data_IF_537743781013
#
_entry.id   IF_537743781013
#
_cell.length_a   1.000
_cell.length_b   1.000
_cell.length_c   1.000
_cell.angle_alpha   90.00
_cell.angle_beta   90.00
_cell.angle_gamma   90.00
#
_symmetry.space_group_name_H-M   'P 1'
#
loop_
_entity.id
_entity.type
_entity.pdbx_description
1 polymer ?
#
# COMPACT_ATOMS: atom_id res chain seq x y z
N UNK A 1 -22.17 3.92 7.41
CA UNK A 1 -20.73 4.39 7.90
C UNK A 1 -19.65 3.79 7.57
N UNK A 2 -18.68 4.60 6.81
CA UNK A 2 -17.50 3.99 6.68
C UNK A 2 -16.66 2.89 7.94
N UNK A 3 -16.27 2.13 7.16
CA UNK A 3 -15.69 1.10 8.24
C UNK A 3 -14.67 1.64 8.60
N UNK A 4 -13.46 2.56 7.84
CA UNK A 4 -12.40 3.19 8.51
C UNK A 4 -11.97 3.84 7.61
N UNK A 5 -11.04 5.26 7.14
CA UNK A 5 -10.48 6.12 6.53
C UNK A 5 -10.39 7.48 7.54
N UNK A 6 -9.40 8.66 6.56
CA UNK A 6 -9.57 9.67 7.23
C UNK A 6 -10.47 10.45 6.56
N UNK A 7 -11.12 11.34 7.02
CA UNK A 7 -12.76 12.10 6.63
C UNK A 7 -12.11 13.21 5.81
N UNK A 8 -10.53 13.88 6.07
CA UNK A 8 -10.41 14.91 5.75
C UNK A 8 -9.43 14.36 4.06
N UNK A 9 -9.73 13.26 3.69
CA UNK A 9 -9.45 12.87 1.80
C UNK A 9 -10.42 12.51 1.24
N UNK A 10 -11.06 13.09 0.31
CA UNK A 10 -12.20 12.88 -0.04
C UNK A 10 -12.58 11.27 -1.00
N UNK A 11 -11.05 11.05 -0.82
CA UNK A 11 -11.35 9.45 -1.82
C UNK A 11 -11.25 8.38 -0.26
N UNK A 12 -11.49 8.92 1.23
CA UNK A 12 -11.51 8.25 2.03
C UNK A 12 -12.49 7.34 2.38
N UNK A 13 -13.79 7.18 1.59
CA UNK A 13 -14.76 6.40 1.60
C UNK A 13 -14.45 4.65 0.86
N UNK A 14 -13.18 4.80 0.26
CA UNK A 14 -12.78 4.09 -1.02
C UNK A 14 -11.81 3.21 -0.18
N UNK A 15 -11.20 3.48 1.00
CA UNK A 15 -10.32 2.97 1.63
C UNK A 15 -10.66 1.16 2.01
N UNK A 16 -11.69 0.88 2.93
CA UNK A 16 -11.81 -0.24 2.70
C UNK A 16 -12.46 -1.92 1.33
N UNK A 17 -11.74 -0.69 0.28
CA UNK A 17 -12.06 -1.46 -1.11
C UNK A 17 -10.72 -1.87 -1.39
N UNK A 18 -9.46 -0.84 -1.09
CA UNK A 18 -7.90 -1.30 -1.73
C UNK A 18 -7.32 -1.61 -0.89
N UNK A 19 -7.85 -0.95 0.63
CA UNK A 19 -6.76 -1.68 2.07
C UNK A 19 -7.54 -3.10 2.91
N UNK A 20 -6.37 -3.82 3.13
CA UNK A 20 -6.68 -5.22 3.50
C UNK A 20 -5.71 -5.54 4.67
N UNK A 21 -6.33 -5.30 6.11
CA UNK A 21 -5.54 -5.60 7.06
C UNK A 21 -5.61 -7.09 7.75
N UNK A 22 -5.07 -7.92 7.01
CA UNK A 22 -5.25 -9.14 7.09
C UNK A 22 -4.54 -10.11 8.46
N UNK A 23 -3.60 -9.38 8.64
CA UNK A 23 -2.38 -10.13 9.83
C UNK A 23 -2.51 -8.82 10.84
N UNK A 24 -3.87 -8.22 11.30
CA UNK A 24 -3.44 -7.45 12.74
C UNK A 24 -3.36 -8.85 13.96
N UNK A 25 -3.14 -8.75 14.86
CA UNK A 25 -3.39 -9.03 15.93
C UNK A 25 -4.63 -9.32 16.54
N UNK A 26 -5.16 -10.43 17.19
CA UNK A 26 -6.82 -11.24 17.45
C UNK A 26 -7.21 -9.80 18.62
N UNK A 27 -6.07 -9.10 19.31
CA UNK A 27 -6.92 -7.93 19.88
C UNK A 27 -7.12 -6.75 18.92
N UNK A 28 -6.50 -6.43 18.46
CA UNK A 28 -7.35 -5.31 17.27
C UNK A 28 -8.23 -5.86 17.00
N UNK A 29 -8.89 -6.81 16.37
CA UNK A 29 -9.56 -7.65 15.52
C UNK A 29 -11.14 -7.47 16.64
N UNK A 30 -10.48 -8.38 17.89
CA UNK A 30 -11.65 -7.60 19.32
C UNK A 30 -12.15 -6.15 19.38
N UNK A 31 -11.24 -5.47 19.44
CA UNK A 31 -11.67 -4.60 19.71
C UNK A 31 -12.01 -3.02 18.74
N UNK A 32 -11.63 -3.77 16.94
CA UNK A 32 -12.35 -3.16 15.82
C UNK A 32 -12.94 -4.31 14.87
N UNK A 33 -13.74 -4.71 15.18
CA UNK A 33 -14.10 -5.78 14.37
C UNK A 33 -14.69 -5.58 12.54
N UNK A 34 -14.90 -4.39 12.26
CA UNK A 34 -15.22 -3.60 11.31
C UNK A 34 -13.99 -3.71 10.41
N UNK A 35 -12.66 -4.02 10.81
CA UNK A 35 -11.21 -4.00 10.62
C UNK A 35 -11.69 -5.37 9.09
N UNK A 36 -11.93 -6.25 9.55
CA UNK A 36 -12.50 -7.39 8.60
C UNK A 36 -13.06 -7.22 7.78
N UNK A 37 -13.73 -5.82 7.24
CA UNK A 37 -14.43 -5.74 6.07
C UNK A 37 -13.95 -4.74 5.01
N UNK A 38 -13.64 -5.82 5.11
CA UNK A 38 -12.41 -5.06 3.21
C UNK A 38 -12.74 -6.42 1.99
N UNK A 39 -12.74 -5.37 0.96
CA UNK A 39 -12.79 -5.91 -0.14
C UNK A 39 -12.13 -6.29 -1.25
N UNK A 40 -10.33 -5.94 -1.15
CA UNK A 40 -9.64 -6.18 -1.76
C UNK A 40 -9.45 -7.27 -3.05
N UNK A 41 -9.58 -8.88 -1.23
CA UNK A 41 -9.60 -9.92 -2.12
C UNK A 41 -10.51 -10.52 -2.97
N UNK A 42 -11.84 -10.04 -3.16
CA UNK A 42 -12.78 -10.18 -3.58
C UNK A 42 -13.08 -9.61 -5.05
N UNK A 43 -12.00 -8.16 -4.48
CA UNK A 43 -11.90 -7.22 -6.35
C UNK A 43 -10.96 -8.20 -6.80
N UNK A 44 -9.77 -8.21 -6.50
CA UNK A 44 -8.78 -9.48 -7.11
C UNK A 44 -9.48 -10.31 -7.96
N UNK A 45 -10.19 -11.00 -7.06
CA UNK A 45 -10.84 -12.07 -7.44
C UNK A 45 -11.33 -12.07 -8.24
N UNK A 46 -12.73 -11.40 -8.89
CA UNK A 46 -13.76 -10.55 -9.37
C UNK A 46 -12.78 -10.35 -10.78
N UNK A 47 -11.73 -9.60 -10.83
CA UNK A 47 -10.88 -9.09 -12.03
C UNK A 47 -10.38 -10.16 -12.66
N UNK A 48 -9.22 -10.68 -11.90
CA UNK A 48 -8.60 -12.04 -12.83
C UNK A 48 -9.61 -13.31 -12.95
N UNK A 49 -10.89 -13.12 -12.72
CA UNK A 49 -11.59 -14.56 -13.04
C UNK A 49 -12.45 -13.91 -14.29
N UNK A 50 -12.94 -12.29 -14.54
CA UNK A 50 -13.31 -12.01 -15.53
C UNK A 50 -12.06 -11.34 -16.24
N UNK A 51 -11.17 -11.58 -16.19
CA UNK A 51 -9.44 -11.82 -17.48
C UNK A 51 -9.47 -12.98 -18.18
N UNK A 52 -9.49 -14.36 -16.98
CA UNK A 52 -9.27 -15.61 -17.59
C UNK A 52 -11.18 -15.86 -17.78
N UNK A 53 -11.87 -15.75 -18.03
CA UNK A 53 -13.20 -15.50 -19.03
C UNK A 53 -12.46 -15.10 -20.17
N UNK A 54 -12.25 -13.57 -20.20
CA UNK A 54 -12.19 -12.85 -21.69
C UNK A 54 -11.63 -13.53 -22.56
N UNK A 55 -10.35 -13.93 -21.86
CA UNK A 55 -9.26 -14.37 -22.43
C UNK A 55 -9.72 -16.53 -23.39
N UNK A 56 -10.61 -16.76 -22.58
CA UNK A 56 -10.60 -18.55 -22.87
C UNK A 56 -12.32 -18.02 -23.87
N UNK A 57 -12.57 -16.96 -23.98
CA UNK A 57 -13.68 -16.86 -25.26
C UNK A 57 -13.35 -15.82 -26.14
N UNK A 58 -11.81 -15.44 -26.03
CA UNK A 58 -11.31 -14.96 -27.48
C UNK A 58 -12.02 -13.44 -27.53
N UNK A 59 -11.93 -12.56 -26.16
CA UNK A 59 -11.83 -11.38 -25.87
C UNK A 59 -10.55 -11.09 -25.36
N UNK A 60 -9.31 -11.10 -25.93
CA UNK A 60 -8.19 -10.32 -25.77
C UNK A 60 -8.23 -9.14 -24.67
N UNK A 61 -8.79 -7.53 -25.66
CA UNK A 61 -8.89 -6.73 -25.06
C UNK A 61 -9.41 -6.55 -23.73
N UNK A 62 -10.78 -7.39 -23.24
CA UNK A 62 -11.26 -7.24 -22.40
C UNK A 62 -10.43 -8.08 -20.95
N UNK A 63 -10.08 -9.10 -21.41
CA UNK A 63 -8.72 -9.99 -20.55
C UNK A 63 -7.90 -8.98 -20.31
N UNK A 64 -6.91 -8.35 -20.94
CA UNK A 64 -6.14 -7.02 -20.49
C UNK A 64 -6.46 -5.87 -19.82
N UNK A 65 -7.54 -5.70 -20.27
CA UNK A 65 -8.80 -4.41 -19.20
C UNK A 65 -9.02 -4.61 -17.83
N UNK A 66 -9.50 -6.07 -18.04
CA UNK A 66 -9.83 -7.23 -16.40
C UNK A 66 -9.04 -7.16 -15.62
N UNK A 67 -7.68 -7.85 -16.41
CA UNK A 67 -6.37 -7.80 -16.08
C UNK A 67 -5.34 -6.72 -15.43
N UNK A 68 -5.67 -5.52 -15.91
CA UNK A 68 -5.39 -4.31 -15.37
C UNK A 68 -5.84 -3.64 -13.92
N UNK A 69 -7.33 -4.06 -13.85
CA UNK A 69 -8.21 -4.20 -12.61
C UNK A 69 -7.40 -4.51 -11.63
N UNK A 70 -7.26 -5.78 -12.16
CA UNK A 70 -6.91 -6.87 -10.84
C UNK A 70 -5.56 -6.50 -10.46
N UNK A 71 -4.91 -6.40 -11.13
CA UNK A 71 -3.50 -5.54 -11.06
C UNK A 71 -3.30 -4.46 -9.95
N UNK A 72 -4.09 -3.77 -10.10
CA UNK A 72 -4.68 -2.28 -9.33
C UNK A 72 -4.76 -2.77 -8.16
N UNK A 73 -5.58 -3.82 -7.53
CA UNK A 73 -5.49 -3.87 -6.19
C UNK A 73 -4.27 -5.15 -5.30
N UNK A 74 -3.91 -5.40 -6.55
CA UNK A 74 -2.54 -6.46 -6.01
C UNK A 74 -1.51 -5.57 -5.68
N UNK A 75 -1.27 -4.38 -6.42
CA UNK A 75 -0.23 -3.57 -6.34
C UNK A 75 -0.23 -2.68 -4.70
N UNK A 76 -1.72 -2.00 -4.96
CA UNK A 76 -1.95 -1.87 -3.86
C UNK A 76 -1.96 -2.07 -2.41
N UNK A 77 -2.09 -3.51 -2.44
CA UNK A 77 -1.61 -4.03 -1.21
C UNK A 77 -0.22 -4.88 -1.35
N UNK A 78 0.55 -3.83 -2.13
CA UNK A 78 2.12 -3.88 -1.87
C UNK A 78 2.42 -2.93 -1.27
N UNK A 79 1.57 -1.77 -0.73
CA UNK A 79 2.01 -0.81 -0.21
C UNK A 79 1.25 -1.09 1.29
N UNK A 80 2.82 -0.65 2.44
CA UNK A 80 2.66 -1.26 4.30
C UNK A 80 1.56 -0.83 4.73
N UNK A 81 1.08 0.74 4.03
CA UNK A 81 -0.39 1.35 4.70
C UNK A 81 -1.36 0.87 4.49
N UNK A 82 -1.91 0.04 3.04
CA UNK A 82 -2.36 -0.83 2.71
C UNK A 82 -2.55 -2.04 3.29
N UNK A 83 -1.57 -2.97 3.68
CA UNK A 83 -1.95 -4.10 4.44
C UNK A 83 -1.79 -4.17 6.11
N UNK A 84 -1.21 -2.81 6.34
CA UNK A 84 -1.37 -2.61 8.12
C UNK A 84 -2.16 -1.60 9.04
N UNK A 85 -2.57 -1.62 9.63
CA UNK A 85 -3.93 -0.49 10.37
C UNK A 85 -2.51 0.25 10.68
N UNK A 86 -1.87 0.40 11.48
CA UNK A 86 -1.40 1.49 12.14
C UNK A 86 0.46 1.14 12.03
N UNK A 87 0.81 1.47 11.14
CA UNK A 87 2.45 1.47 10.79
C UNK A 87 3.00 2.69 11.77
N UNK A 88 3.71 1.78 12.68
CA UNK A 88 4.64 2.62 13.41
C UNK A 88 4.11 2.87 14.95
N UNK A 89 3.24 2.49 15.10
CA UNK A 89 1.86 2.58 16.16
C UNK A 89 2.14 1.56 17.16
N UNK A 90 2.29 1.51 18.40
CA UNK A 90 2.10 0.56 19.47
C UNK A 90 0.51 -0.16 19.59
N UNK A 91 0.43 -1.49 19.80
CA UNK A 91 -1.04 -2.05 20.11
C UNK A 91 -1.68 -1.14 20.73
N UNK A 92 -1.13 -1.38 21.85
CA UNK A 92 -1.87 -0.57 23.14
C UNK A 92 -2.05 1.18 23.37
N UNK A 93 -1.03 1.48 22.48
CA UNK A 93 -1.71 2.82 21.98
C UNK A 93 -2.88 2.87 21.15
N UNK A 94 -2.93 2.31 20.02
CA UNK A 94 -4.11 2.10 19.23
C UNK A 94 -5.30 1.77 19.98
N UNK A 95 -5.17 0.88 20.64
CA UNK A 95 -6.44 0.57 22.00
C UNK A 95 -6.75 1.32 22.22
N UNK A 96 -6.06 2.29 23.50
CA UNK A 96 -6.23 3.05 24.56
C UNK A 96 -6.63 4.39 23.54
N UNK A 97 -6.58 4.60 22.61
CA UNK A 97 -7.06 5.70 21.59
C UNK A 97 -8.42 5.08 21.09
N UNK A 98 -9.04 4.16 20.62
CA UNK A 98 -10.45 3.68 20.42
C UNK A 98 -11.28 3.47 21.96
N UNK A 99 -10.36 3.38 23.15
CA UNK A 99 -10.97 3.16 23.92
C UNK A 99 -11.62 4.51 24.42
N UNK A 100 -10.47 5.87 24.43
CA UNK A 100 -11.00 6.91 24.90
C UNK A 100 -12.05 7.44 23.95
N UNK A 101 -11.74 7.49 22.49
CA UNK A 101 -12.70 7.80 21.86
C UNK A 101 -14.30 7.19 21.72
N UNK A 102 -14.40 6.01 22.46
CA UNK A 102 -15.63 4.98 22.61
C UNK A 102 -16.41 6.23 24.17
N UNK A 103 -15.56 6.53 25.01
CA UNK A 103 -16.22 7.42 26.18
C UNK A 103 -16.22 8.85 25.81
N UNK A 104 -16.16 9.34 24.61
CA UNK A 104 -15.87 10.69 24.09
C UNK A 104 -15.03 11.42 24.09
N UNK A 105 -13.61 10.70 24.41
CA UNK A 105 -12.23 11.96 24.53
C UNK A 105 -11.73 11.10 23.12
N UNK A 106 -11.83 11.93 21.53
CA UNK A 106 -11.49 11.27 20.36
C UNK A 106 -10.31 11.77 19.95
N UNK A 107 -9.57 12.73 20.58
CA UNK A 107 -8.56 13.37 20.21
C UNK A 107 -7.29 12.53 19.88
N UNK A 108 -6.89 11.80 20.64
CA UNK A 108 -5.98 10.81 20.47
C UNK A 108 -5.77 9.79 19.26
N UNK A 109 -7.49 9.56 19.07
CA UNK A 109 -7.78 9.25 17.67
C UNK A 109 -7.53 9.30 16.40
N UNK A 110 -8.18 10.94 16.76
CA UNK A 110 -8.18 11.91 15.55
C UNK A 110 -6.54 11.83 14.98
N UNK A 111 -5.65 12.45 16.19
CA UNK A 111 -4.24 12.73 16.07
C UNK A 111 -3.85 11.32 14.80
N UNK A 112 -3.96 9.93 15.81
CA UNK A 112 -3.27 9.13 15.26
C UNK A 112 -3.99 8.91 13.56
N UNK A 113 -5.09 9.35 13.44
CA UNK A 113 -5.77 8.83 11.84
C UNK A 113 -4.97 10.14 11.19
N UNK A 114 -4.71 10.99 11.20
CA UNK A 114 -4.16 12.72 10.39
C UNK A 114 -2.82 11.55 10.54
N UNK A 115 -1.76 11.55 11.50
CA UNK A 115 -0.48 11.10 11.43
C UNK A 115 -0.22 9.60 10.43
N UNK A 116 -1.03 9.15 10.21
CA UNK A 116 -1.39 7.66 9.41
C UNK A 116 -1.75 7.78 8.26
N UNK A 117 -2.69 8.96 8.17
CA UNK A 117 -2.95 9.47 6.32
C UNK A 117 -1.76 10.70 6.19
N UNK A 118 -0.92 11.39 6.62
CA UNK A 118 0.09 12.16 6.26
C UNK A 118 0.98 11.16 6.06
N UNK A 119 1.78 10.04 6.74
CA UNK A 119 2.59 9.66 6.78
C UNK A 119 2.52 8.19 5.21
N UNK A 120 1.20 7.76 4.84
CA UNK A 120 0.61 7.07 3.73
C UNK A 120 0.40 8.42 2.53
N UNK A 121 0.42 9.22 2.92
CA UNK A 121 -0.09 10.36 1.23
C UNK A 121 1.88 10.40 1.15
N UNK A 122 2.54 11.27 1.87
CA UNK A 122 4.17 11.53 1.55
C UNK A 122 4.70 10.40 0.98
N UNK A 123 4.51 9.13 1.39
CA UNK A 123 5.23 7.76 0.65
C UNK A 123 4.79 7.82 -0.58
N UNK A 124 3.67 7.57 -0.82
CA UNK A 124 2.68 7.62 -1.95
C UNK A 124 3.43 8.51 -3.24
N UNK A 125 3.46 9.66 -2.27
CA UNK A 125 3.90 11.19 -3.50
C UNK A 125 5.13 11.02 -4.02
N UNK A 126 6.13 10.88 -2.90
CA UNK A 126 7.52 10.39 -2.45
C UNK A 126 7.86 9.14 -3.83
N UNK A 127 7.21 8.23 -3.81
CA UNK A 127 7.60 7.43 -4.63
C UNK A 127 6.75 7.44 -6.16
N UNK A 128 5.95 8.31 -6.04
CA UNK A 128 5.46 8.55 -7.56
C UNK A 128 6.35 9.48 -8.53
N UNK A 129 6.74 10.71 -7.54
CA UNK A 129 7.72 11.67 -7.75
C UNK A 129 9.21 11.04 -8.46
N UNK A 130 9.62 10.47 -7.28
CA UNK A 130 10.92 9.26 -8.15
C UNK A 130 10.50 8.81 -9.37
N UNK A 131 9.32 7.97 -9.54
CA UNK A 131 8.72 7.29 -10.54
C UNK A 131 8.80 8.05 -12.39
N UNK A 132 8.20 9.16 -11.62
CA UNK A 132 7.51 10.34 -12.86
C UNK A 132 8.83 10.66 -13.40
N UNK A 133 9.66 11.38 -11.96
CA UNK A 133 10.87 11.74 -12.55
C UNK A 133 12.18 11.21 -13.47
N UNK A 134 12.17 10.16 -13.10
CA UNK A 134 12.83 9.06 -13.92
C UNK A 134 12.64 8.65 -15.28
N UNK A 135 11.06 8.41 -15.32
CA UNK A 135 10.25 8.15 -16.67
C UNK A 135 10.70 9.58 -17.80
N UNK A 136 10.25 10.77 -17.48
CA UNK A 136 10.43 11.93 -17.64
C UNK A 136 12.13 11.96 -18.61
N UNK A 137 13.25 11.76 -17.41
CA UNK A 137 14.20 11.60 -17.94
C UNK A 137 14.90 10.67 -18.97
N UNK A 138 14.18 9.62 -19.02
CA UNK A 138 14.46 8.35 -19.58
C UNK A 138 15.89 7.81 -18.85
N UNK A 139 15.96 7.58 -17.76
CA UNK A 139 16.85 7.34 -16.47
C UNK A 139 16.80 6.10 -16.09
N UNK A 140 16.87 5.19 -15.88
CA UNK A 140 17.18 3.58 -15.38
C UNK A 140 17.75 4.20 -13.43
N UNK A 141 17.09 4.48 -12.59
CA UNK A 141 17.41 4.84 -11.42
C UNK A 141 17.30 3.89 -10.87
N UNK A 142 17.61 3.62 -9.29
CA UNK A 142 17.50 2.71 -8.74
C UNK A 142 15.86 1.66 -8.08
N UNK A 143 15.03 2.65 -8.48
CA UNK A 143 13.65 2.49 -8.07
C UNK A 143 13.28 2.09 -9.51
N UNK A 144 13.45 2.47 -10.65
CA UNK A 144 13.20 1.87 -12.21
C UNK A 144 13.53 0.33 -12.48
N UNK A 145 14.79 0.18 -12.02
CA UNK A 145 15.99 -1.16 -12.26
C UNK A 145 15.02 -1.81 -11.23
N UNK A 146 14.67 -1.51 -10.07
CA UNK A 146 14.03 -2.64 -8.77
C UNK A 146 13.09 -2.97 -9.65
N UNK A 147 12.27 -2.17 -10.07
CA UNK A 147 10.42 -2.56 -10.60
C UNK A 147 11.04 -3.27 -11.45
N UNK A 148 11.47 -3.43 -12.77
CA UNK A 148 11.58 -4.22 -13.89
C UNK A 148 12.47 -5.58 -13.24
N UNK A 149 12.92 -5.64 -12.69
CA UNK A 149 14.01 -6.75 -11.89
C UNK A 149 13.42 -7.76 -11.19
N UNK A 150 13.59 -9.04 -12.47
CA UNK A 150 12.67 -9.85 -12.53
C UNK A 150 13.47 -11.25 -11.82
N UNK A 151 14.64 -11.23 -11.13
CA UNK A 151 15.31 -11.96 -9.88
C UNK A 151 14.36 -12.50 -8.71
N UNK A 152 13.48 -11.56 -8.56
CA UNK A 152 12.51 -11.64 -7.08
C UNK A 152 11.59 -12.98 -7.62
N UNK A 153 10.96 -13.21 -9.07
CA UNK A 153 10.13 -13.60 -9.44
C UNK A 153 9.69 -14.97 -8.67
N UNK A 154 11.26 -15.74 -8.91
CA UNK A 154 11.06 -16.77 -8.32
C UNK A 154 11.44 -17.46 -6.80
N UNK A 155 11.87 -16.34 -5.77
CA UNK A 155 11.56 -16.15 -4.52
C UNK A 155 10.31 -16.39 -4.30
N UNK A 156 8.88 -16.62 -4.94
CA UNK A 156 7.76 -16.35 -4.66
C UNK A 156 6.98 -17.89 -4.91
N UNK A 157 5.99 -18.52 -4.47
CA UNK A 157 5.16 -19.48 -4.29
C UNK A 157 4.40 -18.97 -5.41
N UNK A 158 4.28 -20.31 -6.90
CA UNK A 158 3.08 -20.37 -7.90
C UNK A 158 1.92 -19.28 -7.39
N UNK A 159 1.40 -18.81 -8.35
CA UNK A 159 0.26 -18.11 -8.36
C UNK A 159 -0.81 -19.03 -7.01
N UNK A 160 -1.83 -18.56 -6.48
CA UNK A 160 -2.82 -19.46 -5.62
C UNK A 160 -4.33 -18.79 -5.45
N UNK A 161 -5.13 -18.97 -5.21
CA UNK A 161 -6.07 -18.24 -4.30
C UNK A 161 -5.70 -17.65 -3.41
N UNK A 162 -4.89 -18.21 -2.43
CA UNK A 162 -4.52 -17.69 -1.22
C UNK A 162 -3.53 -16.43 -1.43
N UNK A 163 -2.58 -16.75 -2.15
CA UNK A 163 -1.63 -16.10 -2.55
C UNK A 163 -1.42 -14.58 -2.03
N UNK A 164 -2.38 -13.95 -2.83
CA UNK A 164 -2.32 -12.50 -2.16
C UNK A 164 -2.68 -12.32 -0.78
N UNK A 165 -3.58 -13.14 0.08
CA UNK A 165 -3.44 -12.76 1.57
C UNK A 165 -2.28 -13.21 2.36
N UNK A 166 -1.82 -14.83 2.03
CA UNK A 166 -0.91 -15.42 2.89
C UNK A 166 0.76 -14.99 2.45
N UNK A 167 0.92 -14.41 1.20
CA UNK A 167 2.13 -14.09 1.00
C UNK A 167 2.71 -12.74 0.70
N UNK A 168 1.51 -12.09 -0.09
CA UNK A 168 1.75 -10.36 -0.72
C UNK A 168 1.60 -9.78 0.72
N UNK A 169 0.44 -9.89 0.95
CA UNK A 169 -0.35 -9.02 2.24
C UNK A 169 0.59 -9.14 3.21
N UNK A 170 0.87 -10.36 3.66
CA UNK A 170 1.90 -10.86 4.90
C UNK A 170 3.55 -9.82 4.58
N UNK A 171 3.77 -9.84 3.11
CA UNK A 171 4.74 -9.31 3.38
C UNK A 171 5.47 -7.98 3.63
N UNK A 172 3.72 -7.23 2.78
CA UNK A 172 3.45 -6.03 3.14
C UNK A 172 3.24 -5.38 4.42
N UNK A 173 2.75 -6.07 5.39
CA UNK A 173 2.36 -5.87 6.61
C UNK A 173 3.76 -6.14 7.44
N UNK A 174 4.57 -7.54 7.12
CA UNK A 174 6.17 -7.09 7.94
C UNK A 174 6.71 -5.91 7.70
N UNK A 175 6.72 -4.96 6.18
CA UNK A 175 7.27 -4.52 6.30
C UNK A 175 7.10 -2.87 6.71
N UNK A 176 5.94 -2.88 6.87
CA UNK A 176 5.39 -1.56 7.47
C UNK A 176 5.93 -0.60 8.64
N UNK A 177 6.06 -1.43 9.92
CA UNK A 177 6.46 -0.39 10.78
C UNK A 177 7.75 -0.24 10.67
N UNK A 178 8.83 -0.65 9.99
CA UNK A 178 10.33 -0.22 9.21
C UNK A 178 9.83 0.69 8.15
N UNK A 179 9.11 0.54 7.39
CA UNK A 179 8.80 1.93 6.31
C UNK A 179 8.17 3.06 7.26
N UNK A 180 7.77 2.66 7.99
CA UNK A 180 7.05 4.41 8.84
C UNK A 180 8.19 4.83 9.72
N UNK A 181 8.75 4.31 10.45
CA UNK A 181 10.49 4.06 11.12
C UNK A 181 11.21 5.16 9.97
N UNK A 182 11.54 4.50 8.77
CA UNK A 182 12.36 5.63 7.82
C UNK A 182 11.81 7.09 7.49
N UNK A 183 10.07 6.99 7.25
CA UNK A 183 9.39 7.86 6.84
C UNK A 183 9.96 9.35 8.38
N UNK A 184 9.44 8.60 9.41
CA UNK A 184 9.46 9.39 10.65
C UNK A 184 10.83 10.55 10.68
N UNK A 185 11.58 9.54 10.30
CA UNK A 185 13.93 9.48 10.17
C UNK A 185 13.87 10.41 9.49
N UNK A 186 13.69 10.58 8.29
CA UNK A 186 13.90 11.12 6.76
C UNK A 186 12.93 12.13 6.51
N UNK A 187 11.65 12.65 6.78
CA UNK A 187 10.77 13.53 6.03
C UNK A 187 10.73 14.72 6.94
N UNK A 188 10.61 15.72 6.58
CA UNK A 188 9.96 16.68 7.58
C UNK A 188 9.00 16.45 8.44
N UNK A 189 8.96 17.25 10.02
CA UNK A 189 8.20 16.92 10.81
C UNK A 189 6.83 17.15 10.82
N UNK A 190 6.95 18.38 9.78
CA UNK A 190 5.39 18.88 9.44
C UNK A 190 4.61 17.44 8.50
N UNK A 191 5.24 17.27 7.68
CA UNK A 191 4.97 16.00 7.17
C UNK A 191 4.56 14.81 7.83
N UNK A 192 5.03 14.52 9.01
CA UNK A 192 4.95 12.91 9.39
C UNK A 192 4.71 12.57 10.69
N UNK A 193 4.96 13.56 11.05
CA UNK A 193 5.01 14.14 13.29
C UNK A 193 3.84 15.11 13.68
N UNK A 194 3.11 16.14 12.62
CA UNK A 194 2.66 17.47 13.08
C UNK A 194 0.83 16.82 12.94
N UNK A 195 0.25 16.76 13.64
CA UNK A 195 -1.57 16.03 13.81
C UNK A 195 -2.24 16.95 13.43
N UNK A 196 -1.56 18.55 13.33
CA UNK A 196 -2.31 19.72 13.37
C UNK A 196 -2.48 20.21 11.82
N UNK A 197 -1.51 19.20 10.55
CA UNK A 197 -1.40 19.72 9.42
C UNK A 197 -1.92 18.37 8.54
N UNK A 198 -2.68 18.44 7.57
CA UNK A 198 -3.02 17.52 6.81
C UNK A 198 -2.45 17.67 5.67
N UNK A 199 -1.45 16.55 5.32
CA UNK A 199 -0.34 16.14 4.76
C UNK A 199 -1.33 16.61 2.74
N UNK A 200 -0.55 16.80 2.20
CA UNK A 200 -1.47 17.23 0.53
C UNK A 200 -2.88 18.34 0.41
N UNK A 201 -2.89 18.39 1.74
CA UNK A 201 -4.75 19.46 1.50
C UNK A 201 -4.87 20.37 0.91
N UNK A 202 -3.33 21.40 0.51
CA UNK A 202 -3.08 22.44 -0.23
C UNK A 202 -2.71 22.10 -1.62
N UNK A 203 -2.76 20.90 -2.07
CA UNK A 203 -2.03 20.43 -3.71
C UNK A 203 -0.98 19.66 -3.26
N UNK A 204 -0.33 19.76 -4.57
CA UNK A 204 0.89 18.67 -4.83
C UNK A 204 2.41 19.45 -3.80
N UNK A 205 2.75 18.62 -3.12
CA UNK A 205 3.72 18.63 -2.35
C UNK A 205 5.20 18.06 -3.19
N UNK A 206 6.05 19.13 -3.28
CA UNK A 206 7.53 18.68 -4.03
C UNK A 206 8.36 17.68 -2.93
N UNK A 207 7.53 16.40 -2.43
CA UNK A 207 8.61 15.73 -1.48
C UNK A 207 10.00 15.49 -1.55
N UNK A 208 10.43 15.26 -3.39
CA UNK A 208 11.92 15.03 -3.47
C UNK A 208 12.57 16.36 -2.86
N UNK A 209 11.84 18.06 -3.59
CA UNK A 209 12.57 18.81 -3.27
C UNK A 209 12.36 18.93 -1.64
N UNK A 210 11.90 18.80 -0.96
CA UNK A 210 11.83 19.00 0.39
C UNK A 210 12.95 18.29 1.34
N UNK A 211 12.98 16.93 0.75
CA UNK A 211 14.26 15.70 1.19
C UNK A 211 15.76 15.97 0.78
N UNK A 212 16.32 17.72 -0.11
CA UNK A 212 17.00 17.87 -1.25
C UNK A 212 18.19 18.10 -0.31
N UNK A 213 17.73 18.49 1.11
CA UNK A 213 18.99 18.89 2.08
C UNK A 213 18.76 17.59 3.32
N UNK A 214 18.31 16.67 3.24
CA UNK A 214 18.21 15.77 3.93
C UNK A 214 19.76 15.00 4.81
N UNK A 215 20.08 14.18 5.28
CA UNK A 215 21.29 13.54 5.75
C UNK A 215 21.81 12.66 4.25
N UNK A 216 22.61 12.76 3.89
CA UNK A 216 22.56 11.87 2.85
C UNK A 216 22.73 10.37 2.97
N UNK A 217 22.83 9.67 4.31
CA UNK A 217 22.05 7.87 4.64
C UNK A 217 21.04 8.10 5.00
N UNK A 218 20.32 9.25 5.57
CA UNK A 218 18.83 8.80 5.67
C UNK A 218 17.97 9.08 4.52
N UNK A 219 18.41 10.10 3.37
CA UNK A 219 17.99 9.59 2.07
C UNK A 219 17.96 8.53 1.28
N UNK A 220 19.11 8.04 1.41
CA UNK A 220 19.60 6.53 0.98
C UNK A 220 18.70 5.68 1.47
N UNK A 221 18.20 5.39 2.82
CA UNK A 221 17.50 4.78 3.66
C UNK A 221 16.15 4.37 2.60
N UNK A 222 15.26 5.84 2.78
CA UNK A 222 14.28 5.42 1.79
C UNK A 222 14.31 5.61 0.55
N UNK A 223 15.48 5.96 -0.35
CA UNK A 223 15.42 5.09 -1.46
C UNK A 223 15.41 3.88 -2.00
N UNK A 224 16.41 3.31 -0.65
CA UNK A 224 16.38 1.64 -0.71
C UNK A 224 14.96 0.68 -0.02
N UNK A 225 13.97 1.54 0.71
CA UNK A 225 13.12 1.13 1.16
C UNK A 225 11.82 1.49 -0.41
N UNK A 226 12.04 2.34 -0.74
CA UNK A 226 11.26 2.43 -1.91
C UNK A 226 11.84 1.30 -3.16
N UNK A 227 12.88 1.68 -3.76
CA UNK A 227 13.87 0.25 -4.34
C UNK A 227 13.10 -1.01 -4.11
N UNK A 228 12.84 -1.45 -2.97
CA UNK A 228 12.41 -2.87 -2.35
C UNK A 228 11.14 -2.84 -2.28
N UNK A 229 10.10 -1.97 -2.39
CA UNK A 229 8.96 -1.73 -2.51
C UNK A 229 8.59 -1.77 -4.05
N UNK A 230 9.09 -1.54 -5.02
CA UNK A 230 8.80 -1.18 -5.82
C UNK A 230 9.15 -2.77 -7.14
N UNK A 231 10.30 -3.41 -6.30
CA UNK A 231 10.66 -5.03 -6.48
C UNK A 231 9.94 -5.48 -6.31
N UNK A 232 9.10 -5.41 -5.27
CA UNK A 232 8.07 -6.78 -4.83
C UNK A 232 6.70 -5.99 -5.41
N UNK A 233 6.54 -5.07 -5.92
CA UNK A 233 5.10 -4.42 -6.37
C UNK A 233 5.31 -5.25 -7.93
N UNK A 234 6.72 -5.15 -8.98
CA UNK A 234 7.09 -5.54 -9.48
C UNK A 234 6.75 -7.27 -9.62
N UNK A 235 7.29 -7.78 -8.99
CA UNK A 235 7.21 -9.48 -8.62
C UNK A 235 6.02 -9.72 -8.48
N UNK A 236 4.82 -9.47 -7.36
CA UNK A 236 3.89 -9.82 -7.43
C UNK A 236 2.74 -9.27 -8.84
N UNK A 237 3.20 -8.31 -9.33
CA UNK A 237 2.49 -8.05 -10.54
C UNK A 237 2.99 -8.86 -11.41
N UNK A 238 3.54 -9.11 -11.71
CA UNK A 238 4.38 -10.50 -12.61
C UNK A 238 3.43 -11.51 -12.69
N UNK A 239 3.49 -12.35 -10.54
CA UNK A 239 3.00 -13.85 -10.58
C UNK A 239 1.59 -13.16 -10.90
N UNK A 240 0.34 -12.02 -10.57
CA UNK A 240 -0.64 -12.66 -11.03
C UNK A 240 -0.50 -12.79 -12.38
N UNK A 241 -0.21 -11.92 -13.31
CA UNK A 241 -0.07 -12.58 -14.80
C UNK A 241 0.46 -13.79 -15.44
N UNK A 242 1.57 -13.82 -14.37
CA UNK A 242 1.48 -15.78 -15.10
C UNK A 242 0.47 -16.66 -14.28
N UNK A 243 -0.40 -16.09 -13.01
CA UNK A 243 -1.30 -16.88 -12.60
C UNK A 243 -2.47 -16.97 -13.25
N UNK A 244 -3.02 -15.79 -13.70
CA UNK A 244 -4.16 -15.82 -15.23
C UNK A 244 -3.68 -16.26 -15.85
N UNK A 245 -2.60 -16.14 -17.20
CA UNK A 245 -2.01 -16.89 -18.10
C UNK A 245 -2.06 -18.32 -18.29
N UNK A 246 -2.07 -19.30 -16.99
CA UNK A 246 -2.07 -20.30 -16.44
C UNK A 246 -2.93 -21.17 -16.70
N UNK A 247 -4.26 -20.27 -15.77
CA UNK A 247 -5.58 -20.83 -15.97
C UNK A 247 -6.56 -20.17 -17.13
N UNK A 248 -6.14 -19.76 -18.11
CA UNK A 248 -6.57 -19.52 -19.67
C UNK A 248 -6.27 -21.09 -20.02
N UNK A 249 -5.25 -21.38 -19.61
CA UNK A 249 -4.81 -22.61 -20.42
C UNK A 249 -5.27 -24.18 -19.69
N UNK A 250 -5.88 -23.84 -18.62
CA UNK A 250 -6.66 -25.01 -18.18
C UNK A 250 -7.90 -25.30 -18.65
N UNK A 251 -8.43 -26.12 -18.35
CA UNK A 251 -9.68 -26.53 -19.26
C UNK A 251 -10.86 -25.93 -18.91
#
# INVERSE_FOLDING_TARGET
TLSFGNPAYTYSSQAPFHMGFFHESSVIYKAGPFLKRTFPLLRAHQYSTLAVLAFKTGHPYWGWRFTGLALHYIQDLTQPYHARLSPGESTPRVISANVLAMIGLPSMKQNIIVLLGNRHMALEQYQSQIVRNAAKAKADTAAVLALRNGSKDASYPPWSDSYIKEVLTAQSATYADRVAGILIATLPGEFVNDPTQTFGSNGDVDVVGAISKVDAAQRAELDNAIAEMLGNYGAHSRNLIRGIQKLVKTP
#
